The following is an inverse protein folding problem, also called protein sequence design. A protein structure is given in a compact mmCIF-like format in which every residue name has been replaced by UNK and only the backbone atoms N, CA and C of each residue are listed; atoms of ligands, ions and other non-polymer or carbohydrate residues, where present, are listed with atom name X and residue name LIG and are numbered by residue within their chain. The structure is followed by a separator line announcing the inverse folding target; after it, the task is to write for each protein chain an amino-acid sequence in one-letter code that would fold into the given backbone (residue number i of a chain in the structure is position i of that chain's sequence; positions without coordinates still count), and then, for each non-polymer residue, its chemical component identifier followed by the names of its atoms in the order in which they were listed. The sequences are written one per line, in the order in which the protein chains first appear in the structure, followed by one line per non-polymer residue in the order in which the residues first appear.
data_IF_040366164209
#
_entry.id   IF_040366164209
#
_cell.length_a   1.000
_cell.length_b   1.000
_cell.length_c   1.000
_cell.angle_alpha   90.00
_cell.angle_beta   90.00
_cell.angle_gamma   90.00
#
_symmetry.space_group_name_H-M   'P 1'
#
loop_
_entity.id
_entity.type
_entity.pdbx_description
1 polymer ?
#
# COMPACT_ATOMS: atom_id res chain seq x y z
N UNK A 1 4.71 -22.64 -0.64
CA UNK A 1 5.39 -21.43 -1.61
C UNK A 1 6.54 -20.35 -1.19
N UNK A 2 6.43 -20.21 0.25
CA UNK A 2 7.46 -19.29 0.66
C UNK A 2 9.23 -19.36 0.51
N UNK A 3 9.28 -20.99 0.33
CA UNK A 3 10.65 -21.25 -0.19
C UNK A 3 11.53 -20.62 -1.78
N UNK A 4 9.67 -20.66 -2.56
CA UNK A 4 10.09 -20.61 -3.98
C UNK A 4 10.48 -18.88 -3.73
N UNK A 5 10.25 -18.10 -2.88
CA UNK A 5 10.14 -16.55 -3.40
C UNK A 5 11.18 -16.22 -3.29
N UNK A 6 11.92 -15.24 -4.05
CA UNK A 6 13.35 -14.81 -3.97
C UNK A 6 13.12 -13.14 -3.63
N UNK A 7 11.88 -12.48 -3.65
CA UNK A 7 11.82 -11.24 -3.03
C UNK A 7 10.51 -10.95 -1.88
N UNK A 8 10.19 -9.83 -1.74
CA UNK A 8 9.12 -9.96 -0.60
C UNK A 8 8.08 -10.60 -0.50
N UNK A 9 7.71 -11.18 0.58
CA UNK A 9 6.01 -11.81 0.51
C UNK A 9 5.48 -11.03 1.46
N UNK A 10 4.13 -10.25 0.68
CA UNK A 10 3.34 -10.02 1.83
C UNK A 10 1.84 -10.85 1.75
N UNK A 11 0.98 -11.18 2.86
CA UNK A 11 -0.08 -11.32 2.81
C UNK A 11 -1.36 -10.29 3.17
N UNK A 12 -2.50 -9.80 2.47
CA UNK A 12 -3.29 -9.08 2.83
C UNK A 12 -4.64 -9.71 2.87
N UNK A 13 -5.47 -9.32 4.12
CA UNK A 13 -6.53 -9.92 4.57
C UNK A 13 -7.56 -9.30 6.05
N UNK A 14 -8.41 -9.65 6.42
CA UNK A 14 -9.02 -9.27 7.43
C UNK A 14 -8.90 -9.60 8.30
N UNK A 15 -8.35 -9.34 9.64
CA UNK A 15 -7.94 -10.42 10.67
C UNK A 15 -8.88 -10.81 10.93
N UNK A 16 -9.31 -12.35 10.63
CA UNK A 16 -10.44 -13.03 11.53
C UNK A 16 -9.26 -14.24 11.67
N UNK A 17 -9.93 -15.00 13.32
CA UNK A 17 -9.15 -15.88 13.69
C UNK A 17 -8.54 -16.91 12.49
N UNK A 18 -8.89 -17.48 11.88
CA UNK A 18 -8.30 -18.23 10.76
C UNK A 18 -6.97 -17.40 10.24
N UNK A 19 -7.35 -15.73 9.50
CA UNK A 19 -6.19 -15.22 8.87
C UNK A 19 -5.35 -15.00 9.41
N UNK A 20 -5.60 -14.98 11.44
CA UNK A 20 -4.68 -14.97 12.06
C UNK A 20 -3.85 -15.79 12.14
N UNK A 21 -4.04 -17.48 12.29
CA UNK A 21 -3.65 -18.36 12.23
C UNK A 21 -3.11 -18.80 11.27
N UNK A 22 -3.34 -18.76 9.50
CA UNK A 22 -2.16 -18.44 8.70
C UNK A 22 -1.61 -18.12 8.65
N UNK A 23 -1.32 -16.38 9.26
CA UNK A 23 -0.24 -15.61 8.93
C UNK A 23 0.89 -16.08 10.08
N UNK A 24 0.52 -16.60 11.23
CA UNK A 24 1.61 -16.88 11.86
C UNK A 24 2.38 -17.83 11.46
N UNK A 25 1.71 -19.05 10.74
CA UNK A 25 1.87 -20.01 10.56
C UNK A 25 2.89 -19.74 9.35
N UNK A 26 2.65 -19.52 8.68
CA UNK A 26 3.42 -18.89 7.12
C UNK A 26 4.29 -18.28 7.73
N UNK A 27 4.56 -16.93 8.35
CA UNK A 27 5.47 -16.20 8.75
C UNK A 27 5.64 -15.24 7.05
N UNK A 28 5.13 -14.62 6.70
CA UNK A 28 5.11 -14.05 5.35
C UNK A 28 6.34 -12.77 5.65
N UNK A 29 6.44 -12.23 4.85
CA UNK A 29 7.67 -11.12 5.05
C UNK A 29 6.89 -9.73 5.82
N UNK A 30 5.74 -9.73 5.10
CA UNK A 30 4.93 -8.16 5.63
C UNK A 30 3.36 -9.01 5.40
N UNK A 31 2.42 -8.20 6.71
CA UNK A 31 1.09 -8.54 6.30
C UNK A 31 0.35 -7.01 6.39
N UNK A 32 -0.54 -7.05 5.24
CA UNK A 32 -1.63 -5.69 5.35
C UNK A 32 -2.87 -6.34 6.01
N UNK A 33 -3.10 -5.35 7.31
CA UNK A 33 -4.93 -5.87 7.55
C UNK A 33 -5.84 -4.83 6.47
N UNK A 34 -6.61 -5.65 5.95
CA UNK A 34 -7.96 -4.52 5.42
C UNK A 34 -9.35 -5.06 6.06
N UNK A 35 -9.90 -4.06 6.38
CA UNK A 35 -11.69 -3.93 7.10
C UNK A 35 -12.62 -4.96 6.52
N UNK A 36 -12.33 -5.16 5.39
CA UNK A 36 -13.45 -5.88 4.19
C UNK A 36 -13.43 -7.15 4.89
N UNK A 37 -15.11 -7.39 5.01
CA UNK A 37 -15.31 -9.07 4.83
C UNK A 37 -14.93 -9.78 4.20
N UNK A 38 -14.46 -10.99 4.54
CA UNK A 38 -14.52 -12.00 3.32
C UNK A 38 -15.62 -12.25 2.34
N UNK A 39 -16.74 -11.50 2.27
CA UNK A 39 -17.78 -11.74 1.20
C UNK A 39 -17.57 -10.28 0.18
N UNK A 40 -17.06 -9.35 0.57
CA UNK A 40 -16.34 -8.28 -0.19
C UNK A 40 -15.52 -9.06 -1.65
N UNK A 41 -15.83 -8.50 -2.51
CA UNK A 41 -15.04 -8.62 -4.05
C UNK A 41 -14.02 -7.68 -4.09
N UNK A 42 -13.84 -6.49 -3.29
CA UNK A 42 -13.29 -5.66 -3.24
C UNK A 42 -13.05 -4.94 -2.50
N UNK A 43 -11.99 -3.92 -1.63
CA UNK A 43 -11.74 -3.07 -0.79
C UNK A 43 -12.65 -2.19 -1.43
N UNK A 44 -13.06 -1.19 -0.35
CA UNK A 44 -14.07 0.24 -0.75
C UNK A 44 -13.66 1.19 0.27
N UNK A 45 -13.17 0.85 1.37
CA UNK A 45 -12.96 1.62 2.05
C UNK A 45 -11.43 1.29 3.05
N UNK A 46 -11.01 2.11 3.72
CA UNK A 46 -9.46 1.95 4.86
C UNK A 46 -10.07 1.69 6.22
N UNK A 47 -9.79 0.97 6.97
CA UNK A 47 -9.54 0.81 8.23
C UNK A 47 -10.17 2.51 9.13
N UNK A 48 -11.25 2.47 9.90
CA UNK A 48 -11.49 3.49 11.09
C UNK A 48 -10.46 3.29 12.27
N UNK A 49 -9.21 3.40 11.96
CA UNK A 49 -8.26 3.18 13.18
C UNK A 49 -8.50 3.63 14.27
N UNK A 50 -8.77 4.69 14.40
CA UNK A 50 -9.60 5.03 16.01
C UNK A 50 -10.58 4.50 16.53
N UNK A 51 -11.63 4.22 15.62
CA UNK A 51 -12.76 3.28 16.42
C UNK A 51 -12.21 1.78 16.51
N UNK A 52 -11.35 1.55 16.10
CA UNK A 52 -10.67 -0.05 15.94
C UNK A 52 -9.76 0.15 16.78
N UNK A 53 -8.93 0.81 17.23
CA UNK A 53 -7.74 1.01 17.58
C UNK A 53 -7.35 0.17 18.88
N UNK A 54 -7.96 -0.47 19.99
CA UNK A 54 -7.96 -1.72 20.95
C UNK A 54 -7.62 -2.78 19.77
N UNK A 55 -8.69 -3.30 19.29
CA UNK A 55 -8.74 -4.53 18.25
C UNK A 55 -7.31 -4.84 17.19
N UNK A 56 -6.77 -3.66 16.65
CA UNK A 56 -5.99 -3.06 15.69
C UNK A 56 -4.35 -3.79 16.78
N UNK A 57 -4.44 -2.90 18.11
CA UNK A 57 -2.92 -2.85 18.49
C UNK A 57 -2.95 -4.61 18.90
N UNK A 58 -4.16 -5.12 19.31
CA UNK A 58 -3.90 -6.57 19.72
C UNK A 58 -3.73 -7.37 18.54
N UNK A 59 -4.34 -6.89 17.13
CA UNK A 59 -4.07 -8.00 16.16
C UNK A 59 -2.23 -7.87 15.84
N UNK A 60 -1.59 -6.58 15.76
CA UNK A 60 -0.60 -6.09 15.48
C UNK A 60 0.61 -6.66 16.28
N UNK A 61 -0.24 -6.51 17.66
CA UNK A 61 0.93 -7.24 18.79
C UNK A 61 1.22 -8.70 18.44
N UNK A 62 0.44 -9.39 18.15
CA UNK A 62 1.08 -11.10 17.44
C UNK A 62 2.33 -11.22 16.68
N UNK A 63 1.55 -10.05 15.64
CA UNK A 63 2.32 -10.41 14.07
C UNK A 63 3.58 -9.50 14.74
N UNK A 64 3.91 -8.49 15.18
CA UNK A 64 5.14 -7.84 15.47
C UNK A 64 5.92 -8.90 16.37
N UNK A 65 4.99 -9.50 17.54
CA UNK A 65 5.95 -10.74 18.52
C UNK A 65 6.33 -11.57 17.12
N UNK A 66 5.65 -12.03 16.17
CA UNK A 66 6.17 -13.28 15.41
C UNK A 66 7.47 -12.66 14.61
N UNK A 67 7.87 -11.51 14.38
CA UNK A 67 8.69 -10.91 13.60
C UNK A 67 8.34 -10.77 12.22
N UNK A 68 6.84 -10.06 11.86
CA UNK A 68 6.30 -9.85 10.90
C UNK A 68 5.70 -8.99 10.88
N UNK A 69 6.30 -8.27 9.70
CA UNK A 69 6.26 -6.70 9.75
C UNK A 69 4.51 -6.30 9.41
N UNK A 70 4.05 -5.27 9.94
CA UNK A 70 2.88 -4.88 9.89
C UNK A 70 2.24 -3.65 9.26
N UNK A 71 1.17 -4.25 7.99
CA UNK A 71 1.15 -2.55 7.59
C UNK A 71 -0.79 -2.77 7.52
N UNK A 72 -1.39 -1.49 8.20
CA UNK A 72 -2.83 -1.28 8.03
C UNK A 72 -3.32 -0.24 6.64
N UNK A 73 -4.31 -1.31 6.06
CA UNK A 73 -5.08 -0.24 5.00
C UNK A 73 -5.85 0.92 5.39
N UNK A 74 -5.34 2.34 5.03
CA UNK A 74 -6.09 3.44 5.65
C UNK A 74 -6.72 4.55 4.72
N UNK A 75 -7.53 5.25 4.68
CA UNK A 75 -7.69 6.34 3.55
C UNK A 75 -6.81 7.78 3.82
N UNK A 76 -6.50 8.28 2.92
CA UNK A 76 -5.47 9.46 2.90
C UNK A 76 -6.05 10.49 4.12
N UNK A 77 -5.83 9.88 5.17
CA UNK A 77 -6.61 10.63 6.42
C UNK A 77 -5.20 10.77 7.45
N UNK A 78 -4.63 11.96 7.52
CA UNK A 78 -3.26 12.37 8.65
C UNK A 78 -3.99 11.45 10.08
N UNK A 79 -5.48 11.68 10.57
CA UNK A 79 -6.09 11.17 11.99
C UNK A 79 -5.66 9.25 11.59
N UNK A 80 -6.26 9.10 10.73
CA UNK A 80 -6.48 7.28 10.23
C UNK A 80 -5.10 7.12 10.45
N UNK A 81 -4.28 7.57 9.86
CA UNK A 81 -2.52 7.42 9.74
C UNK A 81 -1.73 7.27 11.42
N UNK A 82 -2.02 8.42 11.73
CA UNK A 82 -1.63 8.44 13.72
C UNK A 82 -2.41 7.76 14.45
N UNK A 83 -3.57 7.23 14.13
CA UNK A 83 -4.26 5.72 14.95
C UNK A 83 -3.74 4.24 14.66
N UNK A 84 -3.28 4.34 13.42
CA UNK A 84 -2.56 2.77 13.33
C UNK A 84 -1.03 2.98 13.55
N UNK A 85 -0.31 4.18 13.37
CA UNK A 85 0.88 3.93 14.62
C UNK A 85 0.70 4.16 15.87
N UNK A 86 -0.25 4.74 16.27
CA UNK A 86 -1.06 4.29 18.21
C UNK A 86 -1.01 2.63 17.95
N UNK A 87 -1.60 2.30 17.40
CA UNK A 87 -1.68 0.63 17.62
C UNK A 87 -1.00 -0.15 17.26
N UNK A 88 0.42 0.58 16.82
CA UNK A 88 2.19 -0.35 17.12
C UNK A 88 2.36 -0.89 15.49
N UNK A 89 1.30 -0.22 14.26
CA UNK A 89 1.81 -0.32 12.75
C UNK A 89 2.87 -0.09 12.19
N UNK A 90 3.78 -0.65 11.72
CA UNK A 90 4.96 -0.39 10.99
C UNK A 90 4.79 0.32 9.77
N UNK A 91 3.82 0.33 9.05
CA UNK A 91 3.53 0.63 7.76
C UNK A 91 1.88 0.90 7.88
N UNK A 92 1.25 2.20 7.01
CA UNK A 92 0.28 1.90 6.56
C UNK A 92 0.04 1.83 5.01
N UNK A 93 -0.87 1.51 4.15
CA UNK A 93 -1.17 1.57 3.19
C UNK A 93 -2.50 1.78 2.51
N UNK A 94 -2.03 3.42 1.76
CA UNK A 94 -3.00 4.98 1.49
C UNK A 94 -4.13 3.82 0.38
N UNK A 95 -5.36 3.62 0.66
CA UNK A 95 -6.29 3.63 -0.10
C UNK A 95 -6.29 4.55 -1.72
N UNK A 96 -6.14 3.88 -2.38
CA UNK A 96 -5.59 4.98 -4.16
C UNK A 96 -7.11 5.05 -4.32
N UNK A 97 -8.09 4.53 -4.44
CA UNK A 97 -8.85 4.25 -5.45
C UNK A 97 -10.11 6.55 -5.69
N UNK A 98 -10.07 7.28 -4.72
CA UNK A 98 -10.07 8.58 -4.73
C UNK A 98 -9.34 9.13 -5.92
N UNK A 99 -8.37 8.73 -5.39
CA UNK A 99 -6.90 9.45 -6.09
C UNK A 99 -7.52 9.33 -7.51
N UNK A 100 -7.35 8.02 -7.75
CA UNK A 100 -7.64 7.37 -9.15
C UNK A 100 -8.87 7.78 -10.23
N UNK A 101 -9.92 8.26 -9.32
CA UNK A 101 -11.40 9.16 -9.38
C UNK A 101 -10.88 10.10 -9.81
N UNK A 102 -10.50 10.89 -9.09
CA UNK A 102 -10.22 11.94 -9.39
C UNK A 102 -8.69 12.95 -10.38
N UNK A 103 -7.91 12.14 -10.45
CA UNK A 103 -6.68 12.01 -10.76
C UNK A 103 -7.08 12.90 -12.38
N UNK A 104 -8.16 12.10 -13.29
CA UNK A 104 -7.94 12.61 -14.74
C UNK A 104 -8.81 14.21 -14.83
N UNK A 105 -9.06 15.07 -13.26
CA UNK A 105 -10.01 15.81 -13.48
C UNK A 105 -9.09 16.91 -13.20
N UNK A 106 -8.17 16.88 -11.76
CA UNK A 106 -7.84 17.35 -11.34
C UNK A 106 -6.52 17.31 -10.68
N UNK A 107 -5.01 16.23 -11.07
CA UNK A 107 -4.30 15.60 -10.29
C UNK A 107 -3.76 16.29 -8.88
N UNK A 108 -3.43 17.81 -9.45
CA UNK A 108 -3.06 18.47 -7.65
C UNK A 108 -4.06 18.40 -6.97
N UNK A 109 -5.33 18.53 -7.20
CA UNK A 109 -6.26 18.45 -5.86
C UNK A 109 -6.00 17.21 -5.65
N UNK A 110 -6.23 16.31 -6.31
CA UNK A 110 -6.51 14.45 -5.75
C UNK A 110 -5.55 14.25 -5.58
N UNK A 111 -3.98 14.51 -5.56
CA UNK A 111 -2.79 13.79 -4.37
C UNK A 111 -2.72 14.57 -3.03
N UNK A 112 -3.22 15.90 -3.11
CA UNK A 112 -3.41 16.75 -2.06
C UNK A 112 -3.76 15.84 -0.25
N UNK A 113 -4.80 15.55 -0.26
CA UNK A 113 -5.06 14.45 0.90
C UNK A 113 -4.07 13.09 1.25
N UNK A 114 -3.20 12.81 0.24
CA UNK A 114 -2.43 11.56 0.02
C UNK A 114 -0.68 12.36 0.70
N UNK A 115 -0.46 13.64 0.08
CA UNK A 115 0.52 14.19 0.45
C UNK A 115 0.47 14.38 2.03
N UNK A 116 -0.39 14.95 2.55
CA UNK A 116 -0.67 15.06 3.74
C UNK A 116 -0.58 13.74 5.05
N UNK A 117 -0.78 13.01 4.18
CA UNK A 117 -1.00 11.37 5.09
C UNK A 117 0.22 11.38 5.24
N UNK A 118 0.88 10.85 4.16
CA UNK A 118 2.32 10.52 3.58
C UNK A 118 3.21 11.43 4.92
N UNK A 119 3.14 12.84 4.77
CA UNK A 119 4.08 13.75 5.57
C UNK A 119 3.63 13.15 7.19
N UNK A 120 2.62 12.68 7.37
CA UNK A 120 2.38 12.07 8.72
C UNK A 120 2.83 10.89 9.00
N UNK A 121 2.69 10.37 8.20
CA UNK A 121 2.98 8.98 8.43
C UNK A 121 5.25 8.72 8.33
N UNK A 122 5.92 10.05 7.81
CA UNK A 122 6.51 9.88 7.74
C UNK A 122 7.48 11.05 8.90
N UNK A 123 6.52 11.54 9.64
CA UNK A 123 7.16 12.43 10.85
C UNK A 123 6.65 11.71 12.33
N UNK A 124 5.91 10.47 11.66
CA UNK A 124 5.96 9.42 12.82
C UNK A 124 6.60 7.66 12.66
N UNK A 125 7.44 8.45 11.66
CA UNK A 125 8.62 7.25 11.57
C UNK A 125 8.12 5.60 11.53
N UNK A 126 6.56 5.86 10.96
CA UNK A 126 6.18 4.82 9.87
C UNK A 126 6.50 4.70 8.93
N UNK A 127 6.20 3.61 7.82
CA UNK A 127 6.52 2.91 6.58
C UNK A 127 4.79 4.15 6.04
N UNK A 128 5.29 3.65 4.83
CA UNK A 128 3.97 4.22 3.46
C UNK A 128 3.97 3.66 2.27
N UNK A 129 2.98 2.62 2.28
CA UNK A 129 2.82 1.95 1.13
C UNK A 129 1.47 2.58 0.53
N UNK A 130 0.76 2.50 -0.72
CA UNK A 130 0.00 3.05 -1.46
C UNK A 130 -0.13 1.76 -2.73
N UNK A 131 -2.02 1.61 -2.22
CA UNK A 131 -2.33 0.33 -3.24
C UNK A 131 -3.95 0.76 -3.89
N UNK A 132 -4.18 -0.29 -4.23
CA UNK A 132 -5.60 -0.41 -4.98
C UNK A 132 -5.66 0.06 -6.56
N UNK A 133 -5.92 1.26 -6.40
CA UNK A 133 -6.42 1.59 -8.37
C UNK A 133 -5.19 2.55 -9.02
N UNK A 134 -3.86 2.45 -8.52
CA UNK A 134 -2.64 2.85 -9.00
C UNK A 134 -2.33 2.28 -10.25
N UNK A 135 -2.22 2.87 -11.68
CA UNK A 135 -2.18 2.54 -13.13
C UNK A 135 -0.68 3.28 -13.81
N UNK A 136 -0.32 2.94 -14.91
CA UNK A 136 0.25 3.62 -15.63
C UNK A 136 -0.11 4.72 -15.56
N UNK A 137 -1.31 5.35 -15.97
CA UNK A 137 -1.80 6.35 -16.12
C UNK A 137 -1.23 7.48 -15.00
N UNK A 138 -1.49 6.91 -13.46
CA UNK A 138 -1.35 7.87 -12.46
C UNK A 138 0.03 7.63 -11.32
N UNK A 139 0.54 6.32 -11.34
CA UNK A 139 1.38 6.06 -10.38
C UNK A 139 2.82 7.11 -10.38
N UNK A 140 3.08 7.80 -11.70
CA UNK A 140 4.33 8.23 -11.83
C UNK A 140 4.08 9.65 -10.89
N UNK A 141 3.09 10.48 -11.54
CA UNK A 141 2.55 11.83 -10.76
C UNK A 141 2.10 11.55 -9.09
N UNK A 142 1.79 10.28 -8.63
CA UNK A 142 1.77 9.76 -7.24
C UNK A 142 3.54 9.78 -6.73
N UNK A 143 4.33 8.98 -7.33
CA UNK A 143 5.71 8.82 -6.91
C UNK A 143 6.26 10.28 -6.98
N UNK A 144 6.52 11.10 -7.80
CA UNK A 144 6.63 11.95 -7.95
C UNK A 144 6.40 13.32 -6.72
N UNK A 145 5.19 12.89 -6.37
CA UNK A 145 4.83 13.48 -4.95
C UNK A 145 5.18 13.15 -3.68
N UNK A 146 5.00 11.94 -3.56
CA UNK A 146 5.51 11.10 -2.64
C UNK A 146 6.31 9.76 -2.75
N UNK A 147 8.02 10.51 -2.80
CA UNK A 147 9.15 10.20 -3.29
C UNK A 147 9.89 9.16 -2.44
N UNK A 148 9.20 8.96 -1.00
CA UNK A 148 9.20 8.37 0.05
C UNK A 148 8.41 7.15 0.12
N UNK A 149 7.61 6.59 -0.69
CA UNK A 149 6.44 5.73 -0.61
C UNK A 149 7.56 4.49 -0.89
N UNK A 150 6.99 3.27 -0.06
CA UNK A 150 8.25 2.82 0.48
C UNK A 150 7.74 1.08 -0.82
N UNK A 151 6.80 1.65 -0.76
CA UNK A 151 5.96 -0.49 -2.17
C UNK A 151 4.55 0.36 -2.25
N UNK A 152 4.33 0.17 -3.31
CA UNK A 152 3.29 0.08 -4.01
C UNK A 152 2.69 -1.59 -4.36
N UNK A 153 1.19 -1.39 -4.09
CA UNK A 153 0.04 -2.36 -4.48
C UNK A 153 -0.99 -2.47 -5.47
N UNK A 154 -0.19 -3.00 -6.81
CA UNK A 154 -1.21 -2.82 -8.05
C UNK A 154 -1.52 -4.11 -8.23
N UNK A 155 -2.84 -4.73 -8.44
CA UNK A 155 -3.42 -5.77 -8.92
C UNK A 155 -4.27 -5.59 -10.23
N UNK A 156 -5.87 -5.31 -10.13
CA UNK A 156 -6.15 -4.85 -11.48
C UNK A 156 -5.73 -4.21 -12.43
N UNK A 157 -5.29 -3.31 -12.25
CA UNK A 157 -4.30 -2.33 -13.66
C UNK A 157 -3.51 -3.16 -14.35
N UNK A 158 -2.27 -3.73 -13.12
CA UNK A 158 -1.69 -4.49 -14.41
C UNK A 158 -1.57 -6.01 -14.64
N UNK A 159 -2.74 -6.09 -14.17
CA UNK A 159 -3.20 -7.92 -14.54
C UNK A 159 -4.06 -7.19 -16.11
N UNK A 160 -4.75 -6.35 -16.29
CA UNK A 160 -5.30 -5.58 -17.23
C UNK A 160 -4.54 -5.16 -18.16
N UNK A 161 -3.32 -4.57 -18.16
CA UNK A 161 -2.29 -4.13 -18.87
C UNK A 161 -1.60 -5.36 -18.88
N UNK A 162 -1.03 -6.63 -19.03
CA UNK A 162 -0.76 -7.29 -18.73
C UNK A 162 -1.26 -8.38 -20.09
N UNK A 163 -2.44 -8.14 -20.16
CA UNK A 163 -3.29 -9.06 -21.69
C UNK A 163 -3.32 -8.39 -22.82
N UNK A 164 -2.30 -7.13 -22.78
CA UNK A 164 -2.24 -6.50 -23.87
C UNK A 164 -0.71 -6.40 -24.10
N UNK A 165 0.30 -6.30 -22.94
CA UNK A 165 1.63 -6.15 -23.28
C UNK A 165 2.25 -7.16 -23.24
N UNK A 166 1.56 -8.42 -22.13
CA UNK A 166 2.37 -9.29 -21.74
C UNK A 166 2.77 -8.81 -20.37
N UNK A 167 2.98 -10.08 -19.21
CA UNK A 167 3.38 -9.60 -18.07
C UNK A 167 4.99 -9.37 -17.40
N UNK A 168 5.90 -9.54 -18.43
CA UNK A 168 7.31 -9.31 -18.09
C UNK A 168 7.79 -7.64 -18.91
N UNK A 169 6.63 -7.17 -20.12
CA UNK A 169 7.20 -5.55 -20.39
C UNK A 169 5.99 -4.88 -19.72
N UNK A 170 4.92 -5.55 -18.81
CA UNK A 170 4.25 -4.51 -17.97
C UNK A 170 4.40 -4.49 -16.56
N UNK A 171 5.76 -5.35 -16.35
CA UNK A 171 6.02 -5.31 -14.69
C UNK A 171 7.26 -4.47 -14.92
N UNK A 172 7.91 -4.14 -16.21
CA UNK A 172 9.35 -3.25 -16.44
C UNK A 172 8.36 -1.90 -16.64
N UNK A 173 7.23 -1.53 -17.47
CA UNK A 173 6.62 -0.59 -17.33
C UNK A 173 6.55 0.40 -16.05
N UNK A 174 6.03 -0.31 -15.04
CA UNK A 174 5.40 -0.14 -14.10
C UNK A 174 6.48 0.48 -12.77
N UNK A 175 7.94 -1.00 -13.02
CA UNK A 175 8.97 -0.50 -12.33
C UNK A 175 9.57 0.48 -12.99
N UNK A 176 9.59 1.08 -14.36
CA UNK A 176 10.33 1.96 -14.45
C UNK A 176 10.00 3.50 -14.35
N UNK A 177 8.43 3.70 -14.05
CA UNK A 177 7.55 4.76 -13.52
C UNK A 177 8.41 4.83 -11.80
N UNK A 178 8.74 3.69 -10.89
CA UNK A 178 9.58 3.96 -9.92
C UNK A 178 10.60 4.99 -9.82
N UNK A 179 11.48 3.96 -10.94
CA UNK A 179 12.80 4.01 -10.51
C UNK A 179 13.77 5.20 -11.76
N UNK A 180 12.82 5.69 -12.65
CA UNK A 180 13.20 7.03 -13.34
C UNK A 180 13.06 8.35 -13.20
N UNK A 181 12.53 8.73 -11.89
CA UNK A 181 12.82 10.15 -10.94
C UNK A 181 13.92 10.84 -11.04
N UNK A 182 15.25 9.83 -10.78
CA UNK A 182 16.45 10.48 -10.78
C UNK A 182 16.96 10.59 -11.78
N UNK A 183 16.90 9.53 -12.96
CA UNK A 183 18.17 8.71 -13.36
C UNK A 183 17.60 8.87 -15.19
N UNK A 184 16.56 9.36 -15.42
CA UNK A 184 15.87 10.09 -17.06
C UNK A 184 16.40 11.34 -17.02
N UNK A 185 16.26 12.35 -16.33
CA UNK A 185 17.46 13.35 -16.59
C UNK A 185 18.59 13.72 -17.08
N UNK A 186 19.24 13.01 -17.07
CA UNK A 186 20.53 12.66 -16.83
C UNK A 186 21.06 11.82 -18.48
N UNK A 187 19.99 11.04 -18.98
CA UNK A 187 20.21 9.97 -19.98
C UNK A 187 19.80 10.81 -20.85
N UNK A 188 19.08 11.58 -21.11
CA UNK A 188 18.48 12.55 -22.70
C UNK A 188 19.30 13.72 -22.40
N UNK A 189 20.22 14.19 -22.32
CA UNK A 189 20.77 15.18 -22.32
C UNK A 189 22.57 14.67 -23.25
N UNK A 190 22.34 13.89 -24.33
CA UNK A 190 23.46 13.57 -25.00
C UNK A 190 23.09 14.28 -26.77
#
# INVERSE_FOLDING_TARGET
MRPLLRTEFNIEGYPSPEFIDLVLKVKPHQVTLVPDDPSQITSNSGWDTKANQEFLTEVLDQFNSAGIRTSVFVAADPEMVEYAAKAGADRVELYTEPYATDYPKNPEAAIAPFIEAAKTARKLGIGLNAGHDLSLVNLNYFYKNIPWVDEVSIGHALISDALYLGLERTIQEYNCLLYTSDAADDSLRV
#
